data_IF_010607216433
#
_entry.id   IF_010607216433
#
_cell.length_a   1.000
_cell.length_b   1.000
_cell.length_c   1.000
_cell.angle_alpha   90.00
_cell.angle_beta   90.00
_cell.angle_gamma   90.00
#
_symmetry.space_group_name_H-M   'P 1'
#
loop_
_entity.id
_entity.type
_entity.pdbx_description
1 polymer ?
#
# COMPACT_ATOMS: atom_id res chain seq x y z
N UNK A 1 7.81 17.23 7.75
CA UNK A 1 8.17 17.20 6.43
C UNK A 1 6.88 16.18 5.66
N UNK A 2 6.29 15.14 6.35
CA UNK A 2 5.30 14.47 5.79
C UNK A 2 3.84 14.77 6.36
N UNK A 3 4.03 15.70 7.57
CA UNK A 3 2.66 16.88 7.71
C UNK A 3 2.85 17.68 6.43
N UNK A 4 3.50 18.06 5.78
CA UNK A 4 3.14 19.11 4.62
C UNK A 4 2.43 18.51 3.42
N UNK A 5 3.03 17.05 3.26
CA UNK A 5 2.63 16.41 2.18
C UNK A 5 0.92 16.12 2.19
N UNK A 6 0.79 15.73 3.62
CA UNK A 6 -0.33 15.18 3.99
C UNK A 6 -1.60 17.00 3.60
N UNK A 7 -1.08 17.85 4.06
CA UNK A 7 -1.33 19.20 3.76
C UNK A 7 -1.93 19.27 2.32
N UNK A 8 -0.57 19.22 2.19
CA UNK A 8 -0.76 19.86 0.28
C UNK A 8 -1.64 18.84 -0.17
N UNK A 9 -1.82 17.54 -0.44
CA UNK A 9 -2.97 16.69 -1.04
C UNK A 9 -4.07 16.33 -0.27
N UNK A 10 -4.25 16.78 0.91
CA UNK A 10 -5.70 16.39 1.87
C UNK A 10 -5.69 14.79 1.92
N UNK A 11 -4.57 14.06 2.35
CA UNK A 11 -4.43 12.93 2.18
C UNK A 11 -3.79 12.36 3.57
N UNK A 12 -4.16 11.25 4.46
CA UNK A 12 -3.11 10.49 5.39
C UNK A 12 -2.39 10.15 4.58
N UNK A 13 -1.08 9.78 5.36
CA UNK A 13 -0.14 9.25 5.19
C UNK A 13 -0.36 7.74 5.00
N UNK A 14 0.50 7.02 4.05
CA UNK A 14 0.33 5.99 4.15
C UNK A 14 0.25 5.09 5.17
N UNK A 15 -0.85 3.94 5.15
CA UNK A 15 -0.89 3.42 6.55
C UNK A 15 -0.34 2.60 7.57
N UNK A 16 1.00 1.91 6.76
CA UNK A 16 2.38 1.73 7.74
C UNK A 16 3.57 2.05 7.40
N UNK A 17 4.40 2.18 8.61
CA UNK A 17 5.64 2.93 8.76
C UNK A 17 6.63 1.46 8.79
N UNK A 18 6.93 0.83 7.74
CA UNK A 18 7.77 -0.58 7.85
C UNK A 18 9.62 0.17 8.48
N UNK A 19 10.11 -0.60 9.29
CA UNK A 19 12.06 -0.28 9.45
C UNK A 19 12.13 -2.00 9.93
N UNK A 20 13.36 -2.13 9.36
CA UNK A 20 13.85 -3.66 9.57
C UNK A 20 14.96 -3.45 10.93
N UNK A 21 14.65 -4.18 11.87
CA UNK A 21 15.86 -4.08 13.15
C UNK A 21 17.10 -4.38 13.22
N UNK A 22 17.68 -3.67 13.72
CA UNK A 22 19.36 -3.52 13.68
C UNK A 22 20.00 -3.36 12.02
N UNK A 23 19.07 -2.47 11.64
CA UNK A 23 19.22 -1.96 10.45
C UNK A 23 19.10 -0.44 10.70
N UNK A 24 19.25 0.73 9.68
CA UNK A 24 18.62 2.01 9.01
C UNK A 24 17.73 1.78 7.98
N UNK A 25 17.52 0.81 7.69
CA UNK A 25 16.38 0.94 6.50
C UNK A 25 14.89 0.65 7.01
N UNK A 26 14.07 1.39 6.31
CA UNK A 26 12.70 1.88 6.47
C UNK A 26 12.18 2.04 5.35
N UNK A 27 10.82 2.20 5.12
CA UNK A 27 9.47 2.51 4.00
C UNK A 27 8.45 2.87 4.60
N UNK A 28 7.29 3.33 3.86
CA UNK A 28 5.96 3.44 4.15
C UNK A 28 5.38 2.24 3.30
N UNK A 29 4.30 1.77 3.83
CA UNK A 29 3.39 0.76 3.20
C UNK A 29 1.76 1.36 3.36
N UNK A 30 1.24 1.44 1.83
CA UNK A 30 -0.09 1.22 1.73
C UNK A 30 -0.89 0.16 1.79
N UNK A 31 -1.96 -0.44 2.73
CA UNK A 31 -2.41 -1.18 2.14
C UNK A 31 -4.38 -1.53 1.34
N UNK A 32 -3.96 -1.84 0.58
CA UNK A 32 -5.50 -2.28 -0.32
C UNK A 32 -6.14 -3.56 -0.10
N UNK A 33 -7.43 -3.36 0.37
CA UNK A 33 -8.46 -4.96 0.46
C UNK A 33 -8.52 -5.08 -0.70
N UNK A 34 -9.57 -6.06 -1.01
CA UNK A 34 -10.02 -7.07 -1.84
C UNK A 34 -11.15 -5.43 -2.44
N UNK A 35 -10.80 -5.06 -3.72
CA UNK A 35 -11.91 -3.95 -4.70
C UNK A 35 -11.28 -2.88 -4.29
N UNK A 36 -10.67 -2.56 -3.17
CA UNK A 36 -9.53 -1.07 -2.91
C UNK A 36 -8.93 -0.73 -3.82
N UNK A 37 -9.05 0.30 -3.98
CA UNK A 37 -8.14 1.16 -5.27
C UNK A 37 -8.07 2.63 -4.53
N UNK A 38 -6.04 2.76 -4.86
CA UNK A 38 -5.63 4.00 -4.79
C UNK A 38 -6.36 5.17 -5.59
N UNK A 39 -6.91 6.22 -4.89
CA UNK A 39 -7.28 7.34 -5.40
C UNK A 39 -6.18 8.03 -5.98
N UNK A 40 -6.54 8.76 -7.04
CA UNK A 40 -5.50 10.14 -7.25
C UNK A 40 -4.73 10.82 -6.71
N UNK A 41 -5.20 11.43 -5.79
CA UNK A 41 -4.96 12.04 -4.34
C UNK A 41 -3.63 11.15 -3.60
N UNK A 42 -3.86 9.95 -3.00
CA UNK A 42 -3.38 8.92 -2.16
C UNK A 42 -1.45 8.63 -3.91
N UNK A 43 -1.78 8.48 -4.89
CA UNK A 43 -0.49 8.11 -5.87
C UNK A 43 0.11 8.95 -5.76
N UNK A 44 -0.23 10.53 -5.96
CA UNK A 44 0.29 12.18 -5.94
C UNK A 44 1.53 12.49 -4.24
N UNK A 45 0.29 11.75 -3.31
CA UNK A 45 1.03 11.81 -2.12
C UNK A 45 2.30 11.04 -2.11
N UNK A 46 2.32 9.62 -2.50
CA UNK A 46 2.97 8.55 -2.57
C UNK A 46 4.54 9.06 -3.19
N UNK A 47 4.03 9.86 -4.21
CA UNK A 47 5.34 10.24 -5.46
C UNK A 47 5.80 11.08 -4.45
N UNK A 48 5.23 12.37 -3.53
CA UNK A 48 5.90 13.01 -3.10
C UNK A 48 6.43 13.08 -1.77
N UNK A 49 6.25 11.62 -1.51
CA UNK A 49 6.91 10.83 0.02
C UNK A 49 8.28 10.63 -0.85
N UNK A 50 8.16 9.30 -1.99
CA UNK A 50 9.39 8.99 -2.39
C UNK A 50 10.37 10.25 -2.68
N UNK A 51 9.86 11.29 -3.18
CA UNK A 51 10.77 12.64 -3.73
C UNK A 51 11.17 13.00 -2.60
N UNK A 52 10.51 13.52 -1.57
CA UNK A 52 11.02 14.71 -1.17
C UNK A 52 11.47 14.22 0.77
N UNK A 53 11.18 12.87 0.91
CA UNK A 53 11.93 11.90 2.04
C UNK A 53 13.02 10.54 1.85
N UNK A 54 12.95 10.59 0.10
CA UNK A 54 13.66 9.44 -0.01
C UNK A 54 13.61 8.23 0.05
N UNK A 55 12.43 7.85 0.74
CA UNK A 55 12.03 6.53 0.93
C UNK A 55 10.74 5.98 0.07
N UNK A 56 10.67 4.97 -0.17
CA UNK A 56 10.29 4.38 -1.22
C UNK A 56 8.51 4.19 -0.55
N UNK A 57 7.17 3.89 -1.03
CA UNK A 57 5.88 3.70 -0.61
C UNK A 57 5.62 2.64 -1.24
N UNK A 58 5.66 0.80 -0.80
CA UNK A 58 4.84 -0.13 -0.92
C UNK A 58 3.90 0.15 -0.83
N UNK A 59 2.79 -0.70 -2.09
CA UNK A 59 1.38 -0.75 -2.14
C UNK A 59 1.51 -2.37 -1.64
N UNK A 60 0.50 -2.66 -0.14
CA UNK A 60 0.69 -3.94 0.01
C UNK A 60 -1.40 -4.39 -0.53
N UNK A 61 -1.58 -5.21 -1.33
CA UNK A 61 -2.72 -5.90 -1.38
C UNK A 61 -2.87 -7.17 -1.06
N UNK A 62 -4.03 -7.08 -0.49
CA UNK A 62 -4.67 -7.74 0.81
C UNK A 62 -5.24 -8.86 0.25
N UNK A 63 -5.29 -10.11 0.20
CA UNK A 63 -6.15 -11.02 -0.75
C UNK A 63 -6.85 -12.70 0.21
N UNK A 64 -7.70 -12.11 0.20
CA UNK A 64 -8.73 -13.23 0.95
C UNK A 64 -9.01 -14.70 0.22
N UNK A 65 -8.03 -15.15 0.88
CA UNK A 65 -8.53 -16.91 0.64
C UNK A 65 -9.93 -17.42 1.13
N UNK A 66 -10.54 -18.10 0.35
CA UNK A 66 -11.20 -18.67 0.64
C UNK A 66 -11.05 -20.33 1.01
N UNK A 67 -12.24 -21.16 1.79
CA UNK A 67 -11.77 -22.61 2.17
C UNK A 67 -11.62 -23.21 1.03
N UNK A 68 -12.11 -22.62 0.03
CA UNK A 68 -11.42 -23.57 -1.53
C UNK A 68 -10.45 -23.58 -2.07
N UNK A 69 -9.64 -22.59 -1.83
CA UNK A 69 -8.50 -22.00 -1.84
C UNK A 69 -7.50 -22.85 -1.45
N UNK A 70 -8.01 -23.31 -0.05
CA UNK A 70 -7.09 -24.22 0.71
C UNK A 70 -7.18 -25.78 0.28
N UNK A 71 -7.78 -25.88 -0.24
CA UNK A 71 -8.34 -27.60 -0.93
C UNK A 71 -7.66 -28.04 -2.24
N UNK A 72 -6.90 -26.77 -2.92
CA UNK A 72 -6.35 -27.02 -4.11
C UNK A 72 -7.36 -27.01 -5.27
N UNK A 73 -8.79 -26.75 -5.44
CA UNK A 73 -9.79 -26.60 -6.29
C UNK A 73 -9.64 -25.11 -6.91
N UNK A 74 -9.03 -24.51 -7.23
CA UNK A 74 -9.10 -22.94 -7.55
C UNK A 74 -8.55 -22.95 -8.84
N UNK A 75 -8.80 -23.72 -9.97
CA UNK A 75 -8.44 -23.27 -11.28
C UNK A 75 -9.55 -23.01 -12.16
N UNK A 76 -10.39 -22.85 -11.70
CA UNK A 76 -11.45 -22.65 -12.72
C UNK A 76 -12.15 -21.17 -12.77
N UNK A 77 -11.66 -20.46 -13.58
CA UNK A 77 -11.89 -18.55 -13.81
C UNK A 77 -13.43 -19.08 -14.53
N UNK A 78 -14.24 -18.35 -13.59
CA UNK A 78 -15.77 -17.88 -14.04
C UNK A 78 -15.25 -16.37 -14.42
N UNK A 79 -14.86 -15.87 -15.79
CA UNK A 79 -15.23 -14.45 -16.52
C UNK A 79 -16.68 -14.95 -16.58
N UNK A 80 -17.42 -13.12 -16.71
CA UNK A 80 -18.56 -12.98 -17.03
C UNK A 80 -18.00 -11.36 -18.05
#
# INVERSE_FOLDING_TARGET
MLDAIREAYAVQPPDLFVYVPQTSRYWFAEVKGPGDRLSGKQIRSHDAITRELGVPVEIIEVRLRTVADEAGLAGATLER
#
